data_IF_418988095588
#
_entry.id   IF_418988095588
#
_cell.length_a   1.000
_cell.length_b   1.000
_cell.length_c   1.000
_cell.angle_alpha   90.00
_cell.angle_beta   90.00
_cell.angle_gamma   90.00
#
_symmetry.space_group_name_H-M   'P 1'
#
loop_
_entity.id
_entity.type
_entity.pdbx_description
1 polymer ?
#
# COMPACT_ATOMS: atom_id res chain seq x y z
N UNK A 1 -22.27 -10.89 2.33
CA UNK A 1 -21.39 -10.23 0.95
C UNK A 1 -20.62 -8.92 1.17
N UNK A 2 -19.49 -9.26 1.45
CA UNK A 2 -18.55 -8.24 1.65
C UNK A 2 -17.90 -7.61 0.31
N UNK A 3 -18.54 -6.81 -0.73
CA UNK A 3 -18.22 -6.16 -1.45
C UNK A 3 -16.84 -5.49 -1.30
N UNK A 4 -15.70 -5.78 -1.46
CA UNK A 4 -14.65 -4.80 -1.30
C UNK A 4 -14.60 -3.52 -2.22
N UNK A 5 -14.64 -2.25 -1.85
CA UNK A 5 -14.60 -1.35 -2.51
C UNK A 5 -13.04 -0.90 -3.09
N UNK A 6 -13.28 -1.12 -4.37
CA UNK A 6 -11.96 -0.79 -5.25
C UNK A 6 -10.87 -1.50 -4.17
N UNK A 7 -10.35 -2.45 -4.26
CA UNK A 7 -9.09 -3.12 -3.33
C UNK A 7 -7.96 -2.40 -3.54
N UNK A 8 -7.41 -1.66 -3.00
CA UNK A 8 -6.40 -0.23 -2.37
C UNK A 8 -6.12 0.58 -2.12
N UNK A 9 -5.82 0.91 -0.94
CA UNK A 9 -5.74 2.56 -0.61
C UNK A 9 -4.55 2.98 -1.31
N UNK A 10 -4.39 4.11 -1.58
CA UNK A 10 -3.53 4.89 -2.44
C UNK A 10 -2.31 4.82 -1.40
N UNK A 11 -1.06 4.44 -1.65
CA UNK A 11 0.37 4.31 -1.17
C UNK A 11 1.45 4.74 -1.59
N UNK A 12 2.49 4.83 -1.21
CA UNK A 12 3.52 5.21 -1.08
C UNK A 12 4.88 4.61 -0.34
N UNK A 13 5.97 4.00 -0.99
CA UNK A 13 7.15 3.75 -0.20
C UNK A 13 8.34 4.26 -0.50
N UNK A 14 8.67 4.70 1.03
CA UNK A 14 9.64 5.95 0.34
C UNK A 14 11.19 5.52 0.26
N UNK A 15 11.59 3.81 0.51
CA UNK A 15 12.12 3.36 0.21
C UNK A 15 12.61 2.32 -0.86
N UNK A 16 11.51 1.64 -0.76
CA UNK A 16 11.30 0.26 -1.63
C UNK A 16 10.90 0.44 -3.01
N UNK A 17 11.54 -0.11 -3.94
CA UNK A 17 10.82 -0.13 -5.09
C UNK A 17 10.29 -1.61 -5.16
N UNK A 18 8.97 -1.66 -6.16
CA UNK A 18 8.08 -2.64 -6.08
C UNK A 18 7.43 -2.52 -7.72
N UNK A 19 7.03 -4.59 -7.55
CA UNK A 19 7.14 -4.99 -9.15
C UNK A 19 5.94 -5.89 -8.96
N UNK A 20 5.51 -6.28 -10.05
CA UNK A 20 3.71 -6.61 -10.49
C UNK A 20 4.13 -7.60 -11.80
N UNK A 21 3.54 -8.74 -11.91
CA UNK A 21 3.61 -9.23 -13.09
C UNK A 21 2.29 -10.41 -13.06
N UNK A 22 1.49 -9.67 -13.94
CA UNK A 22 -0.22 -10.14 -13.66
C UNK A 22 0.42 -11.53 -14.92
N UNK A 23 -0.49 -12.69 -14.25
CA UNK A 23 -0.47 -13.74 -14.60
C UNK A 23 -1.95 -14.58 -15.45
N UNK A 24 -2.74 -13.60 -14.50
CA UNK A 24 -4.51 -13.94 -15.57
C UNK A 24 -5.31 -12.59 -15.15
N UNK A 25 -6.28 -12.14 -16.41
CA UNK A 25 -7.24 -10.87 -15.54
C UNK A 25 -6.14 -9.84 -16.31
N UNK A 26 -6.73 -9.03 -15.68
CA UNK A 26 -6.40 -7.51 -15.69
C UNK A 26 -5.99 -6.47 -14.64
N UNK A 27 -4.98 -6.51 -14.15
CA UNK A 27 -4.30 -5.41 -13.52
C UNK A 27 -4.89 -3.72 -13.43
N UNK A 28 -5.68 -3.27 -12.73
CA UNK A 28 -5.67 -1.26 -12.46
C UNK A 28 -4.54 -0.93 -11.76
N UNK A 29 -4.04 -0.27 -12.82
CA UNK A 29 -2.91 0.36 -12.20
C UNK A 29 -2.76 2.05 -12.22
N UNK A 30 -2.74 2.83 -11.29
CA UNK A 30 -2.53 4.07 -11.16
C UNK A 30 -1.21 4.62 -10.55
N UNK A 31 -0.42 5.07 -11.25
CA UNK A 31 1.13 6.06 -11.02
C UNK A 31 1.16 7.41 -11.17
N UNK A 32 1.25 8.38 -10.30
CA UNK A 32 1.44 9.24 -10.34
C UNK A 32 -0.32 9.65 -10.88
N UNK A 33 -0.80 9.41 -10.65
CA UNK A 33 -2.53 10.34 -11.36
C UNK A 33 -2.65 9.15 -12.85
N UNK A 34 -1.43 8.88 -13.48
CA UNK A 34 -1.85 8.27 -14.67
C UNK A 34 -2.53 6.60 -14.04
N UNK A 35 -3.63 6.97 -14.73
CA UNK A 35 -4.23 4.73 -14.96
C UNK A 35 -3.92 4.06 -16.26
N UNK A 36 -3.56 2.71 -15.66
CA UNK A 36 -2.83 1.85 -17.09
C UNK A 36 -4.10 0.46 -16.29
N UNK A 37 -4.26 -0.61 -17.69
CA UNK A 37 -4.80 -1.65 -17.45
C UNK A 37 -3.69 -2.40 -17.84
N UNK A 38 -3.17 -3.70 -17.22
CA UNK A 38 -1.99 -3.68 -17.07
C UNK A 38 -2.48 -5.37 -17.65
N UNK A 39 -2.16 -6.34 -18.67
CA UNK A 39 -2.61 -8.02 -18.70
C UNK A 39 -0.70 -8.80 -18.83
N UNK A 40 -1.01 -10.03 -18.88
CA UNK A 40 0.11 -10.45 -19.08
C UNK A 40 1.20 -10.25 -19.99
N UNK A 41 0.49 -9.76 -21.21
CA UNK A 41 1.65 -9.46 -22.14
C UNK A 41 2.07 -8.11 -22.04
N UNK A 42 1.72 -7.24 -21.04
CA UNK A 42 2.74 -6.10 -20.94
C UNK A 42 3.46 -6.12 -19.79
N UNK A 43 4.08 -7.64 -19.68
CA UNK A 43 4.69 -8.05 -18.60
C UNK A 43 5.14 -7.66 -17.02
N UNK A 44 6.00 -7.00 -16.87
CA UNK A 44 6.53 -6.66 -15.40
C UNK A 44 6.13 -4.94 -15.51
N UNK A 45 5.84 -5.02 -14.25
CA UNK A 45 4.58 -3.20 -13.92
C UNK A 45 6.19 -2.56 -12.77
N UNK A 46 6.78 -1.93 -12.91
CA UNK A 46 7.91 -1.19 -11.73
C UNK A 46 7.37 0.23 -11.35
N UNK A 47 6.84 -0.13 -10.15
CA UNK A 47 6.93 1.23 -9.58
C UNK A 47 8.03 1.32 -8.21
N UNK A 48 9.07 2.41 -8.75
CA UNK A 48 9.78 3.44 -8.31
C UNK A 48 9.54 3.79 -6.73
N UNK A 49 10.28 3.66 -5.37
CA UNK A 49 10.44 4.16 -4.09
C UNK A 49 9.83 5.95 -4.68
N UNK A 50 8.86 6.50 -3.93
CA UNK A 50 8.49 7.73 -3.68
C UNK A 50 7.45 8.11 -5.06
N UNK A 51 7.02 6.99 -5.65
CA UNK A 51 5.90 6.81 -6.24
C UNK A 51 4.19 6.63 -5.98
N UNK A 52 3.52 7.62 -5.43
CA UNK A 52 1.96 7.00 -5.51
C UNK A 52 1.67 6.47 -6.74
N UNK A 53 0.68 5.29 -5.88
CA UNK A 53 0.45 4.14 -6.56
C UNK A 53 -0.95 3.53 -5.80
N UNK A 54 -1.94 3.11 -7.25
CA UNK A 54 -2.56 1.97 -6.23
C UNK A 54 -3.02 1.02 -7.14
N UNK A 55 -3.19 -0.37 -6.58
CA UNK A 55 -4.08 -1.46 -7.48
C UNK A 55 -5.45 -1.72 -7.37
N UNK A 56 -5.91 -2.19 -8.43
CA UNK A 56 -7.10 -2.76 -8.01
C UNK A 56 -7.77 -4.11 -9.44
N UNK A 57 -9.16 -4.93 -9.11
CA UNK A 57 -9.17 -5.26 -10.47
C UNK A 57 -10.24 -4.49 -11.50
N UNK A 58 -9.30 -4.28 -12.37
CA UNK A 58 -9.98 -3.53 -13.54
C UNK A 58 -11.07 -4.24 -14.35
N UNK A 59 -11.82 -2.70 -14.60
CA UNK A 59 -13.35 -3.17 -14.98
C UNK A 59 -12.99 -3.86 -16.29
N UNK A 60 -11.80 -4.04 -17.33
CA UNK A 60 -11.92 -4.19 -18.33
C UNK A 60 -11.87 -6.00 -18.66
N UNK A 61 -11.48 -6.41 -17.62
CA UNK A 61 -11.27 -7.80 -16.86
C UNK A 61 -12.77 -8.82 -16.82
N UNK A 62 -12.34 -9.79 -17.89
CA UNK A 62 -13.70 -10.47 -18.16
C UNK A 62 -13.52 -11.77 -17.56
N UNK A 63 -12.03 -11.88 -16.46
CA UNK A 63 -11.75 -13.07 -15.79
C UNK A 63 -11.22 -12.66 -14.22
N UNK A 64 -10.71 -13.51 -13.19
CA UNK A 64 -10.32 -13.11 -11.89
C UNK A 64 -8.74 -12.56 -12.38
N UNK A 65 -8.45 -11.71 -11.53
CA UNK A 65 -7.32 -11.32 -11.38
C UNK A 65 -6.15 -12.30 -10.62
N UNK A 66 -5.49 -12.60 -11.43
CA UNK A 66 -4.03 -13.20 -10.75
C UNK A 66 -2.46 -12.25 -11.49
N UNK A 67 -2.23 -12.18 -9.79
CA UNK A 67 -0.74 -11.80 -10.22
C UNK A 67 0.17 -11.74 -8.98
N UNK A 68 1.40 -12.14 -9.47
CA UNK A 68 2.93 -12.00 -8.70
C UNK A 68 3.33 -10.43 -8.33
N UNK A 69 3.07 -10.48 -6.43
CA UNK A 69 4.10 -8.68 -6.37
C UNK A 69 5.03 -9.46 -5.48
N UNK A 70 6.48 -9.16 -6.20
CA UNK A 70 7.21 -8.94 -5.10
C UNK A 70 8.05 -7.37 -4.51
N UNK A 71 8.62 -7.21 -3.56
CA UNK A 71 9.26 -6.01 -3.98
C UNK A 71 10.46 -6.57 -3.40
N UNK A 72 11.70 -5.07 -4.21
CA UNK A 72 13.46 -5.54 -4.53
C UNK A 72 13.20 -5.93 -2.65
N UNK A 73 14.13 -7.08 -2.09
CA UNK A 73 14.70 -7.20 -1.00
C UNK A 73 15.83 -6.20 -1.02
N UNK A 74 15.66 -4.72 -0.43
CA UNK A 74 16.61 -4.04 -0.15
C UNK A 74 17.78 -5.01 1.31
N UNK A 75 18.57 -5.59 0.92
CA UNK A 75 18.67 -6.15 1.92
C UNK A 75 19.77 -5.36 2.93
N UNK A 76 19.98 -4.47 3.29
CA UNK A 76 20.88 -3.62 3.70
C UNK A 76 19.89 -2.40 4.40
N UNK A 77 18.66 -2.46 3.90
CA UNK A 77 17.36 -0.98 4.81
C UNK A 77 16.54 -2.25 5.55
N UNK A 78 16.55 -1.21 7.32
CA UNK A 78 15.53 -1.88 7.61
C UNK A 78 13.97 -1.23 7.83
N UNK A 79 12.88 -1.84 7.87
CA UNK A 79 11.44 -0.98 7.66
C UNK A 79 10.94 -1.56 6.51
N UNK A 80 10.98 -2.49 5.83
CA UNK A 80 10.63 -2.55 4.78
C UNK A 80 9.07 -2.95 4.60
N UNK A 81 8.55 -3.42 3.37
CA UNK A 81 7.51 -4.09 3.52
C UNK A 81 7.62 -5.58 3.69
N UNK A 82 7.33 -6.17 4.38
CA UNK A 82 7.86 -7.23 4.43
C UNK A 82 6.53 -8.45 5.38
N UNK A 83 7.06 -9.72 5.30
CA UNK A 83 6.09 -10.65 6.30
C UNK A 83 5.95 -10.61 7.57
N UNK A 84 6.45 -9.62 8.51
CA UNK A 84 6.37 -9.07 9.45
C UNK A 84 4.84 -8.03 9.29
N UNK A 85 5.14 -7.25 8.28
CA UNK A 85 4.20 -5.87 8.27
C UNK A 85 3.26 -6.56 7.55
N UNK A 86 3.18 -7.21 7.01
CA UNK A 86 1.62 -7.94 6.90
C UNK A 86 1.14 -8.76 7.46
N UNK A 87 1.84 -9.70 8.42
CA UNK A 87 1.58 -10.42 9.43
C UNK A 87 0.60 -9.81 10.51
N UNK A 88 1.53 -8.65 11.04
CA UNK A 88 1.38 -8.19 12.47
C UNK A 88 0.06 -7.08 12.03
N UNK A 89 0.08 -6.24 10.83
CA UNK A 89 -0.97 -5.33 10.06
C UNK A 89 -2.34 -6.35 9.95
N UNK A 90 -2.06 -7.56 9.17
CA UNK A 90 -3.62 -8.72 8.99
C UNK A 90 -4.16 -8.70 10.72
N UNK A 91 -3.28 -9.62 11.28
CA UNK A 91 -3.38 -10.08 12.98
C UNK A 91 -4.23 -9.11 13.72
N UNK A 92 -3.67 -7.55 13.68
CA UNK A 92 -3.88 -6.33 14.39
C UNK A 92 -5.29 -5.95 13.98
N UNK A 93 -5.94 -5.85 12.34
CA UNK A 93 -7.16 -5.99 12.00
C UNK A 93 -7.87 -6.87 12.24
N UNK A 94 -7.84 -8.34 12.26
CA UNK A 94 -8.87 -9.44 12.59
C UNK A 94 -8.84 -9.34 13.83
N UNK A 95 -7.73 -9.04 14.82
CA UNK A 95 -7.52 -8.87 16.49
C UNK A 95 -9.06 -7.56 16.75
N UNK A 96 -9.02 -6.38 15.81
CA UNK A 96 -10.22 -5.68 16.42
C UNK A 96 -11.35 -6.32 15.88
N UNK A 97 -12.05 -6.74 14.51
CA UNK A 97 -12.84 -7.34 14.04
C UNK A 97 -13.07 -8.30 14.98
N UNK A 98 -12.77 -9.32 15.72
CA UNK A 98 -13.08 -9.92 16.36
C UNK A 98 -13.32 -9.43 18.11
N UNK A 99 -12.96 -8.54 17.75
CA UNK A 99 -13.35 -7.55 19.24
C UNK A 99 -14.42 -6.59 19.04
N UNK A 100 -14.81 -6.48 17.88
CA UNK A 100 -15.68 -5.65 17.69
C UNK A 100 -15.42 -4.26 17.90
N UNK A 101 -14.06 -3.65 17.74
CA UNK A 101 -13.69 -2.63 18.00
C UNK A 101 -12.98 -2.00 16.41
N UNK A 102 -12.85 -0.99 16.11
CA UNK A 102 -12.45 -0.05 15.35
C UNK A 102 -10.69 -0.02 15.37
N UNK A 103 -10.14 -0.45 14.11
CA UNK A 103 -9.10 -0.02 14.25
C UNK A 103 -8.40 1.52 14.63
N UNK A 104 -7.32 1.53 15.50
CA UNK A 104 -6.73 2.94 16.11
C UNK A 104 -5.87 3.48 14.76
N UNK A 105 -6.72 4.72 14.24
CA UNK A 105 -5.37 5.16 13.09
C UNK A 105 -4.27 5.30 13.63
N UNK A 106 -3.90 5.42 15.16
CA UNK A 106 -2.00 6.12 15.38
C UNK A 106 -1.69 4.25 15.20
N UNK A 107 -1.95 3.33 15.34
CA UNK A 107 -1.48 2.56 15.65
C UNK A 107 -1.29 1.71 14.23
N UNK A 108 -2.41 2.20 12.99
CA UNK A 108 -2.47 1.72 11.44
C UNK A 108 -0.85 3.20 10.72
N UNK A 109 -1.34 4.15 11.56
CA UNK A 109 0.04 5.24 11.23
C UNK A 109 1.16 4.45 11.18
N UNK A 110 1.72 4.03 12.52
CA UNK A 110 2.92 3.23 13.18
C UNK A 110 3.47 1.79 12.61
N UNK A 111 2.42 1.09 11.92
CA UNK A 111 2.43 0.17 11.05
C UNK A 111 3.14 0.26 9.42
N UNK A 112 2.54 1.46 9.01
CA UNK A 112 3.04 1.85 7.67
C UNK A 112 4.12 2.50 8.09
N UNK A 113 4.51 3.50 8.73
CA UNK A 113 5.98 4.35 8.98
C UNK A 113 7.45 2.63 9.30
N UNK A 114 6.63 1.98 10.42
CA UNK A 114 7.43 0.97 10.02
C UNK A 114 7.57 0.01 8.67
N UNK A 115 7.23 0.08 7.76
CA UNK A 115 7.37 -0.29 6.54
C UNK A 115 7.92 0.22 5.63
N UNK A 116 7.95 1.76 5.82
CA UNK A 116 8.34 3.01 5.18
C UNK A 116 7.40 3.08 4.13
N UNK A 117 6.41 2.71 4.50
CA UNK A 117 4.73 2.82 3.93
C UNK A 117 3.93 4.07 4.14
N UNK A 118 3.66 4.80 3.71
CA UNK A 118 2.81 5.62 4.10
C UNK A 118 1.20 5.55 3.16
N UNK A 119 0.14 5.81 4.04
CA UNK A 119 -1.48 5.75 3.09
C UNK A 119 -1.00 7.13 2.27
N UNK A 120 -1.77 6.75 1.16
CA UNK A 120 -1.93 8.95 0.57
C UNK A 120 -3.61 8.77 0.30
N UNK A 121 -4.85 9.62 1.06
CA UNK A 121 -5.51 9.41 0.95
C UNK A 121 -5.81 10.28 -0.60
N UNK A 122 -7.05 9.94 -0.88
CA UNK A 122 -7.08 10.95 -2.37
C UNK A 122 -7.17 12.45 -2.07
N UNK A 123 -7.87 12.80 -1.31
CA UNK A 123 -8.00 14.29 -0.84
C UNK A 123 -6.82 15.12 -0.79
N UNK A 124 -5.85 14.22 -0.58
CA UNK A 124 -3.95 14.75 0.13
C UNK A 124 -3.16 14.72 -1.45
N UNK A 125 -3.84 14.74 -2.92
CA UNK A 125 -2.91 14.03 -4.26
C UNK A 125 -2.73 15.31 -4.27
N UNK A 126 -3.36 16.66 -4.09
CA UNK A 126 -2.75 17.71 -4.25
C UNK A 126 -1.59 18.16 -3.04
N UNK A 127 -0.92 17.70 -2.25
CA UNK A 127 -0.35 17.78 -1.43
C UNK A 127 1.38 16.88 -2.19
N UNK A 128 2.42 18.04 -2.51
CA UNK A 128 3.59 17.53 -2.70
C UNK A 128 3.87 16.44 -1.99
N UNK A 129 5.06 14.94 -2.84
CA UNK A 129 5.07 14.04 -1.93
C UNK A 129 5.98 14.41 -0.72
N UNK A 130 7.31 15.49 -0.84
CA UNK A 130 8.10 15.56 0.21
C UNK A 130 7.58 15.90 2.31
N UNK A 131 6.05 17.24 1.37
CA UNK A 131 5.54 17.30 2.32
C UNK A 131 4.67 16.23 2.93
N UNK A 132 3.56 15.30 2.36
CA UNK A 132 3.16 14.25 2.76
C UNK A 132 4.18 13.01 3.44
N UNK A 133 5.14 12.84 2.85
CA UNK A 133 6.10 12.06 4.08
C UNK A 133 6.64 12.87 5.17
N UNK A 134 6.95 14.28 5.52
CA UNK A 134 6.77 14.88 6.87
C UNK A 134 5.66 15.17 7.70
N UNK A 135 4.46 14.77 6.99
CA UNK A 135 3.67 15.15 7.86
C UNK A 135 3.23 13.85 8.30
N UNK A 136 3.72 12.45 7.85
CA UNK A 136 3.57 11.41 8.05
C UNK A 136 4.71 10.91 9.36
N UNK A 137 5.70 11.53 9.09
CA UNK A 137 6.65 11.30 9.97
C UNK A 137 6.46 11.78 11.62
N UNK A 138 5.91 13.26 11.17
CA UNK A 138 5.26 14.03 12.80
C UNK A 138 4.09 13.25 12.99
N UNK A 139 3.14 12.27 12.38
CA UNK A 139 2.13 11.95 12.65
C UNK A 139 2.51 10.24 13.53
N UNK A 140 3.14 9.85 13.17
CA UNK A 140 3.89 8.96 13.42
C UNK A 140 4.37 9.22 15.04
N UNK A 141 5.20 9.97 14.87
CA UNK A 141 6.05 10.42 16.21
C UNK A 141 4.95 11.02 17.10
N UNK A 142 3.80 11.80 16.57
CA UNK A 142 3.09 11.72 17.91
C UNK A 142 2.27 10.46 18.41
N UNK A 143 2.00 9.71 17.44
CA UNK A 143 1.42 8.46 17.68
C UNK A 143 2.12 7.37 18.30
N UNK A 144 3.48 7.05 18.49
CA UNK A 144 4.25 6.62 19.38
C UNK A 144 4.19 7.56 20.62
N UNK A 145 4.47 8.53 20.93
CA UNK A 145 4.13 9.39 22.27
C UNK A 145 2.87 9.02 22.45
N UNK A 146 1.98 8.69 22.08
CA UNK A 146 0.52 8.65 22.17
C UNK A 146 0.05 7.15 23.18
N UNK A 147 0.93 5.94 22.31
CA UNK A 147 0.46 4.63 22.03
C UNK A 147 1.71 3.70 23.44
N UNK A 148 3.25 4.86 23.40
CA UNK A 148 3.88 4.07 24.39
C UNK A 148 5.02 3.58 23.83
#
# INVERSE_FOLDING_TARGET
MWGWPKCGCFDLHRLQDEYFKVEQGVLGVVKNGVEYAVTKDDGKVYIPAGTRHRFWAHKSGTENLVFTFWVDPCKDVDFILDVNFLRNLSGYIDDCVEAGMKPSVFQIILFFENATSLLCPLFLNWMPTWLLVWAHCGLAWMAETVLG
#
